data_IF_623002215039
#
_entry.id   IF_623002215039
#
_cell.length_a   1.000
_cell.length_b   1.000
_cell.length_c   1.000
_cell.angle_alpha   90.00
_cell.angle_beta   90.00
_cell.angle_gamma   90.00
#
_symmetry.space_group_name_H-M   'P 1'
#
loop_
_entity.id
_entity.type
_entity.pdbx_description
1 polymer ?
#
# COMPACT_ATOMS: atom_id res chain seq x y z
N UNK A 1 -15.41 5.65 9.57
CA UNK A 1 -14.59 5.44 9.88
C UNK A 1 -14.27 7.16 10.75
N UNK A 2 -13.84 6.98 11.76
CA UNK A 2 -13.54 8.15 12.62
C UNK A 2 -12.24 9.51 12.10
N UNK A 3 -12.42 10.86 11.78
CA UNK A 3 -11.41 11.41 11.19
C UNK A 3 -10.61 11.60 12.78
N UNK A 4 -10.48 11.29 13.44
CA UNK A 4 -9.63 11.78 14.85
C UNK A 4 -8.35 10.60 14.15
N UNK A 5 -8.38 9.09 13.35
CA UNK A 5 -7.29 8.72 13.49
C UNK A 5 -6.49 9.11 12.98
N UNK A 6 -7.21 9.51 11.45
CA UNK A 6 -5.98 10.16 10.82
C UNK A 6 -5.27 11.14 10.97
N UNK A 7 -5.85 12.18 11.53
CA UNK A 7 -5.36 13.31 12.21
C UNK A 7 -4.42 12.73 13.41
N UNK A 8 -4.36 11.95 14.12
CA UNK A 8 -3.42 10.94 14.79
C UNK A 8 -2.58 10.25 14.26
N UNK A 9 -2.48 9.57 13.25
CA UNK A 9 -1.30 9.03 12.08
C UNK A 9 -0.34 10.18 11.35
N UNK A 10 -0.88 11.75 11.23
CA UNK A 10 0.19 12.47 10.65
C UNK A 10 0.47 13.21 12.05
N UNK A 11 -0.08 13.65 13.28
CA UNK A 11 0.87 14.01 14.06
C UNK A 11 1.83 12.93 14.64
N UNK A 12 1.55 12.07 14.52
CA UNK A 12 3.22 11.06 14.94
C UNK A 12 4.13 11.28 13.95
N UNK A 13 4.08 11.68 12.79
CA UNK A 13 5.28 12.08 11.71
C UNK A 13 5.72 13.35 12.15
N UNK A 14 5.05 13.95 12.88
CA UNK A 14 4.60 15.27 13.80
C UNK A 14 4.67 15.37 15.07
N UNK A 15 5.12 14.25 15.58
CA UNK A 15 5.06 13.85 17.28
C UNK A 15 6.56 13.24 17.54
N UNK A 16 7.44 12.99 16.56
CA UNK A 16 8.63 13.51 16.52
C UNK A 16 9.21 14.58 16.74
N UNK A 17 8.39 15.39 16.19
CA UNK A 17 8.54 16.89 16.22
C UNK A 17 7.51 17.54 17.84
N UNK A 18 6.50 17.19 17.99
CA UNK A 18 6.10 17.52 19.17
C UNK A 18 5.62 17.34 20.34
N UNK A 19 6.78 15.83 20.76
CA UNK A 19 7.08 15.44 22.02
C UNK A 19 7.77 16.48 22.35
N UNK A 20 7.99 17.90 21.52
CA UNK A 20 8.80 19.08 21.78
C UNK A 20 7.67 20.04 22.32
N UNK A 21 6.53 20.09 22.40
CA UNK A 21 6.25 21.42 22.79
C UNK A 21 4.58 21.29 23.59
N UNK A 22 4.77 20.04 24.31
CA UNK A 22 3.22 19.89 24.96
C UNK A 22 3.71 19.88 26.83
N UNK A 23 4.13 20.48 27.25
CA UNK A 23 3.79 20.35 28.82
C UNK A 23 3.99 21.94 29.10
N UNK A 24 3.31 22.29 29.90
CA UNK A 24 3.18 23.46 30.86
C UNK A 24 3.28 22.60 31.97
N UNK A 25 4.86 22.65 32.49
CA UNK A 25 5.28 22.01 34.08
C UNK A 25 5.42 20.67 34.10
N UNK A 26 6.18 20.00 33.27
CA UNK A 26 6.87 19.13 33.73
C UNK A 26 8.42 18.70 33.01
N UNK A 27 9.59 18.09 34.17
CA UNK A 27 10.80 17.78 33.64
C UNK A 27 10.71 17.42 31.91
N UNK A 28 11.85 18.90 31.36
CA UNK A 28 12.04 17.98 29.99
C UNK A 28 12.95 16.78 29.99
N UNK A 29 11.95 15.78 29.68
CA UNK A 29 12.30 14.77 29.23
C UNK A 29 13.38 14.76 27.95
N UNK A 30 14.41 14.41 28.66
CA UNK A 30 15.96 14.71 27.67
C UNK A 30 15.30 13.97 26.46
N UNK A 31 15.08 14.16 25.21
CA UNK A 31 15.04 13.20 24.22
C UNK A 31 16.48 12.18 23.91
N UNK A 32 16.40 10.82 23.97
CA UNK A 32 17.22 10.09 24.16
C UNK A 32 18.32 10.35 23.02
N UNK A 33 19.76 10.18 23.44
CA UNK A 33 20.99 10.67 22.00
C UNK A 33 20.79 9.94 21.04
N UNK A 34 20.28 8.22 21.56
CA UNK A 34 20.32 6.87 20.36
C UNK A 34 18.87 6.54 20.32
N UNK A 35 18.51 6.50 19.25
CA UNK A 35 17.03 6.03 19.18
C UNK A 35 17.16 4.73 18.20
N UNK A 36 17.17 3.44 18.54
CA UNK A 36 16.51 2.40 17.86
C UNK A 36 15.34 2.29 17.21
N UNK A 37 15.35 2.11 15.30
CA UNK A 37 14.26 1.53 14.99
C UNK A 37 14.24 0.21 14.73
N UNK A 38 13.23 -0.66 14.77
CA UNK A 38 13.04 -1.55 14.28
C UNK A 38 12.26 -1.59 13.26
N UNK A 39 12.31 -2.24 12.17
CA UNK A 39 11.23 -2.32 10.85
C UNK A 39 11.19 -3.88 10.21
N UNK A 40 9.95 -4.15 10.62
CA UNK A 40 9.81 -5.69 9.87
C UNK A 40 8.68 -5.86 8.56
N UNK A 41 9.60 -6.18 7.89
CA UNK A 41 8.64 -5.79 6.54
C UNK A 41 8.02 -7.53 6.16
N UNK A 42 6.95 -7.57 5.46
CA UNK A 42 6.34 -8.75 4.67
C UNK A 42 7.38 -9.14 3.85
N UNK A 43 7.43 -8.31 2.67
CA UNK A 43 8.39 -9.31 1.25
C UNK A 43 9.33 -7.51 1.10
N UNK A 44 10.32 -7.97 0.90
CA UNK A 44 11.12 -6.75 0.47
C UNK A 44 11.66 -6.84 -1.07
N UNK A 45 10.80 -7.60 -1.72
CA UNK A 45 10.83 -8.01 -2.83
C UNK A 45 9.55 -7.23 -3.76
N UNK A 46 8.43 -6.45 -3.04
CA UNK A 46 7.47 -5.86 -3.39
C UNK A 46 8.52 -4.02 -4.16
N UNK A 47 7.84 -3.65 -4.94
CA UNK A 47 8.71 -2.16 -5.75
C UNK A 47 8.42 -1.30 -4.79
N UNK A 48 7.07 -1.34 -4.35
CA UNK A 48 6.58 -0.27 -3.75
C UNK A 48 7.32 0.09 -2.36
N UNK A 49 7.34 -1.34 -1.97
CA UNK A 49 7.81 -1.59 -0.18
C UNK A 49 9.45 -1.11 -0.48
N UNK A 50 9.81 -0.92 -1.02
CA UNK A 50 11.64 -0.99 -1.79
C UNK A 50 11.60 0.35 -1.40
N UNK A 51 10.97 1.22 -2.45
CA UNK A 51 10.68 2.69 -2.65
C UNK A 51 10.67 3.57 -1.43
N UNK A 52 9.53 3.07 -0.58
CA UNK A 52 9.17 3.31 0.66
C UNK A 52 10.52 3.54 1.86
N UNK A 53 10.89 2.22 1.97
CA UNK A 53 11.87 1.60 2.52
C UNK A 53 13.17 3.20 2.20
N UNK A 54 13.25 3.35 1.34
CA UNK A 54 14.65 3.60 0.56
C UNK A 54 14.33 4.99 1.38
N UNK A 55 13.03 6.11 0.84
CA UNK A 55 12.30 7.14 1.77
C UNK A 55 12.50 7.16 2.92
N UNK A 56 11.82 5.88 3.69
CA UNK A 56 12.31 5.46 4.99
C UNK A 56 13.84 5.94 6.02
N UNK A 57 14.70 5.53 5.03
CA UNK A 57 16.01 5.38 5.16
C UNK A 57 16.66 6.79 4.98
N UNK A 58 16.02 7.27 4.05
CA UNK A 58 16.42 9.05 3.72
C UNK A 58 16.06 10.27 4.89
N UNK A 59 14.87 9.89 5.18
CA UNK A 59 14.21 10.95 6.56
C UNK A 59 14.90 10.49 7.99
N UNK A 60 15.65 8.66 8.19
CA UNK A 60 16.57 8.95 9.16
C UNK A 60 17.44 9.54 9.06
N UNK A 61 18.28 9.72 7.87
CA UNK A 61 19.21 10.50 7.42
C UNK A 61 19.23 11.79 7.39
N UNK A 62 17.95 12.64 7.50
CA UNK A 62 17.87 13.63 7.57
C UNK A 62 17.86 14.53 9.31
N UNK A 63 17.11 13.17 9.95
CA UNK A 63 17.01 13.69 11.56
C UNK A 63 18.39 13.34 12.09
N UNK A 64 19.24 12.56 11.91
CA UNK A 64 20.69 12.56 12.00
C UNK A 64 21.49 13.67 11.92
N UNK A 65 21.04 14.61 10.84
CA UNK A 65 21.57 15.81 10.44
C UNK A 65 21.13 16.83 11.35
N UNK A 66 19.69 16.43 12.01
CA UNK A 66 18.95 17.31 12.91
C UNK A 66 19.67 17.45 14.18
N UNK A 67 20.47 15.99 14.62
CA UNK A 67 21.31 15.57 15.62
C UNK A 67 20.75 14.77 16.65
N UNK A 68 19.74 14.38 15.78
CA UNK A 68 19.68 12.31 17.03
C UNK A 68 20.56 11.23 16.22
N UNK A 69 20.72 10.26 17.26
CA UNK A 69 21.41 9.33 16.71
C UNK A 69 20.70 7.81 16.59
N UNK A 70 20.63 7.50 15.09
CA UNK A 70 20.03 6.33 15.12
C UNK A 70 20.22 5.52 13.91
N UNK A 71 19.64 4.26 15.26
CA UNK A 71 20.20 3.33 14.71
C UNK A 71 18.72 2.54 14.19
N UNK A 72 18.85 1.97 12.77
CA UNK A 72 17.89 1.00 12.17
C UNK A 72 18.12 -0.45 11.58
N UNK A 73 17.25 -0.95 12.06
CA UNK A 73 17.62 -2.36 11.82
C UNK A 73 16.35 -2.99 10.50
N UNK A 74 16.43 -3.13 9.39
CA UNK A 74 15.15 -3.91 8.77
C UNK A 74 15.26 -5.02 8.42
N UNK A 75 14.17 -5.89 8.71
CA UNK A 75 14.02 -7.54 8.36
C UNK A 75 13.16 -7.65 7.48
N UNK A 76 13.69 -8.99 6.68
CA UNK A 76 12.29 -9.19 5.56
C UNK A 76 11.82 -10.14 6.31
N UNK A 77 10.57 -10.44 6.20
CA UNK A 77 9.42 -12.14 6.81
C UNK A 77 9.66 -12.76 5.78
N UNK A 78 9.87 -12.28 4.29
CA UNK A 78 9.52 -13.34 3.26
C UNK A 78 8.46 -14.39 2.88
N UNK A 79 7.03 -13.36 3.41
CA UNK A 79 5.64 -13.18 3.42
C UNK A 79 5.03 -14.20 4.64
N UNK A 80 6.57 -14.68 6.07
CA UNK A 80 6.09 -15.61 6.71
C UNK A 80 5.74 -15.11 8.22
N UNK A 81 4.48 -15.12 8.77
CA UNK A 81 4.14 -13.91 9.74
C UNK A 81 5.40 -14.81 11.09
N UNK A 82 5.29 -16.06 10.85
CA UNK A 82 6.28 -16.52 11.97
C UNK A 82 7.52 -15.98 11.94
N UNK A 83 8.05 -15.98 10.80
CA UNK A 83 9.62 -15.32 10.76
C UNK A 83 9.19 -13.97 11.25
N UNK A 84 8.07 -13.37 10.49
CA UNK A 84 8.10 -11.77 11.07
C UNK A 84 8.12 -11.59 12.67
N UNK A 85 7.24 -13.02 13.21
CA UNK A 85 6.87 -12.80 14.86
C UNK A 85 8.67 -12.96 15.49
N UNK A 86 9.23 -13.52 14.80
CA UNK A 86 10.55 -13.97 15.38
C UNK A 86 11.80 -12.64 15.57
N UNK A 87 11.69 -12.38 14.34
CA UNK A 87 12.69 -11.12 14.10
C UNK A 87 12.09 -9.77 14.77
N UNK A 88 10.56 -9.89 15.20
CA UNK A 88 10.50 -8.63 15.96
C UNK A 88 11.02 -8.76 17.64
N UNK A 89 10.70 -10.19 18.14
CA UNK A 89 11.43 -10.61 19.22
C UNK A 89 13.00 -10.40 19.09
N UNK A 90 13.40 -11.12 18.35
CA UNK A 90 14.44 -10.05 18.15
C UNK A 90 15.48 -8.67 18.18
N UNK A 91 14.11 -7.94 17.54
CA UNK A 91 14.22 -6.42 17.64
C UNK A 91 14.03 -6.08 18.95
N UNK A 92 13.09 -6.31 19.80
CA UNK A 92 12.72 -6.24 20.89
C UNK A 92 14.07 -7.12 21.71
N UNK A 93 14.39 -8.32 21.83
CA UNK A 93 15.89 -8.76 22.50
C UNK A 93 16.99 -7.32 22.45
N UNK A 94 16.76 -7.11 21.35
CA UNK A 94 18.11 -5.94 20.96
C UNK A 94 17.99 -4.53 21.28
N UNK A 95 17.00 -4.19 22.20
CA UNK A 95 16.59 -2.93 22.46
C UNK A 95 15.96 -2.16 21.63
N UNK A 96 15.51 -2.03 20.94
CA UNK A 96 14.71 -1.13 19.65
C UNK A 96 14.07 -0.61 20.80
N UNK A 97 13.69 0.83 20.22
CA UNK A 97 12.72 1.72 21.02
C UNK A 97 11.47 2.28 20.37
N UNK A 98 11.37 1.68 19.36
CA UNK A 98 10.45 1.82 18.33
C UNK A 98 9.94 0.62 17.02
N UNK A 99 8.89 0.08 16.88
CA UNK A 99 8.94 -0.85 15.89
C UNK A 99 7.99 -0.31 14.55
N UNK A 100 8.71 -0.59 13.85
CA UNK A 100 7.48 -0.36 12.28
C UNK A 100 7.57 -1.82 11.63
N UNK A 101 6.23 -1.68 11.54
CA UNK A 101 5.40 -2.87 11.55
C UNK A 101 4.88 -3.35 9.63
N UNK A 102 5.01 -3.60 8.94
CA UNK A 102 4.28 -3.80 7.55
C UNK A 102 4.18 -5.70 7.79
N UNK A 103 2.48 -5.93 8.04
CA UNK A 103 2.63 -7.57 8.69
C UNK A 103 2.62 -8.35 7.30
N UNK A 104 3.03 -9.16 7.57
CA UNK A 104 2.82 -10.67 6.36
C UNK A 104 1.30 -11.13 6.43
N UNK A 105 0.86 -11.32 7.56
CA UNK A 105 -0.69 -11.35 7.70
C UNK A 105 -1.41 -10.18 8.37
N UNK A 106 -2.45 -9.65 7.80
CA UNK A 106 -2.48 -8.41 8.89
C UNK A 106 -3.81 -8.86 9.71
N UNK A 107 -4.40 -10.39 10.09
CA UNK A 107 -5.30 -10.83 10.64
C UNK A 107 -4.68 -11.47 11.88
N UNK A 108 -2.95 -11.44 12.04
CA UNK A 108 -2.98 -12.54 13.04
C UNK A 108 -1.03 -11.46 13.68
N UNK A 109 -1.73 -10.00 14.27
CA UNK A 109 -0.50 -9.17 14.86
C UNK A 109 -0.36 -9.42 15.98
N UNK A 110 -0.90 -10.37 16.73
CA UNK A 110 -1.41 -11.10 18.39
C UNK A 110 0.38 -11.02 19.06
N UNK A 111 0.88 -12.01 18.11
CA UNK A 111 2.16 -11.90 18.99
C UNK A 111 3.38 -11.09 18.85
N UNK A 112 3.32 -9.89 17.78
CA UNK A 112 3.99 -8.84 17.86
C UNK A 112 3.66 -7.86 18.73
N UNK A 113 2.18 -7.69 18.86
CA UNK A 113 1.63 -6.42 20.00
C UNK A 113 1.93 -7.15 21.25
N UNK A 114 1.42 -8.72 21.36
CA UNK A 114 2.23 -9.14 22.85
C UNK A 114 3.35 -8.54 23.51
N UNK A 115 4.15 -9.11 22.68
CA UNK A 115 5.29 -8.92 22.57
C UNK A 115 6.04 -7.49 22.99
N UNK A 116 5.49 -6.17 22.06
CA UNK A 116 6.05 -5.28 21.99
C UNK A 116 5.57 -4.46 23.50
N UNK A 117 3.56 -4.87 23.76
CA UNK A 117 3.00 -4.24 24.89
C UNK A 117 4.32 -4.65 26.24
N UNK A 118 4.30 -6.37 26.42
CA UNK A 118 5.52 -6.78 27.77
C UNK A 118 6.87 -6.13 27.78
N UNK A 119 7.43 -4.91 26.52
CA UNK A 119 8.35 -4.26 26.80
C UNK A 119 7.98 -2.69 26.66
N UNK A 120 6.85 -2.51 26.81
CA UNK A 120 6.37 -0.83 26.24
C UNK A 120 7.18 -0.29 24.95
N UNK A 121 7.15 -0.80 24.25
CA UNK A 121 7.81 -0.39 22.81
C UNK A 121 6.27 -0.53 21.89
N UNK A 122 6.42 1.09 21.49
CA UNK A 122 5.19 1.65 20.61
C UNK A 122 5.32 0.63 18.90
N UNK A 123 4.46 0.45 18.54
CA UNK A 123 4.20 -0.31 17.06
C UNK A 123 3.51 0.76 16.02
N UNK A 124 4.14 1.12 15.39
CA UNK A 124 3.69 1.65 13.81
C UNK A 124 3.28 0.67 12.77
N UNK A 125 2.11 0.48 12.84
CA UNK A 125 1.66 -0.47 11.62
C UNK A 125 1.71 0.46 10.54
N UNK A 126 2.61 -0.07 9.36
CA UNK A 126 2.00 0.56 7.91
C UNK A 126 1.49 -0.21 6.80
N UNK A 127 1.21 0.37 5.86
CA UNK A 127 0.67 -0.37 4.55
C UNK A 127 -0.48 -0.96 4.10
N UNK A 128 0.35 -2.50 5.02
CA UNK A 128 -1.02 -3.47 5.54
C UNK A 128 -1.77 -2.83 6.58
N UNK A 129 -2.93 -2.80 6.95
CA UNK A 129 -4.09 -1.94 7.98
C UNK A 129 -4.18 -3.78 9.03
N UNK A 130 -3.95 -3.45 10.69
CA UNK A 130 -4.35 -4.42 10.63
C UNK A 130 -5.70 -4.56 10.80
N UNK A 131 -6.73 -5.23 11.60
CA UNK A 131 -8.38 -5.20 11.99
C UNK A 131 -8.16 -4.24 12.97
N UNK A 132 -9.42 -3.67 13.51
CA UNK A 132 -10.04 -2.10 14.44
C UNK A 132 -9.78 -2.93 15.46
N UNK A 133 -10.16 -3.82 15.73
CA UNK A 133 -10.09 -4.68 17.36
C UNK A 133 -8.72 -4.70 17.86
N UNK A 134 -7.55 -4.95 16.54
CA UNK A 134 -6.12 -5.27 16.88
C UNK A 134 -5.77 -3.92 17.21
N UNK A 135 -5.96 -3.07 16.80
CA UNK A 135 -5.45 -1.83 16.94
C UNK A 135 -5.67 -0.90 18.10
N UNK A 136 -7.13 -1.50 18.54
CA UNK A 136 -7.63 -1.00 19.97
C UNK A 136 -7.12 -1.82 21.30
N UNK A 137 -6.23 -2.55 20.68
CA UNK A 137 -6.01 -3.40 22.14
C UNK A 137 -4.77 -2.86 22.78
N UNK A 138 -4.07 -1.73 22.51
CA UNK A 138 -3.02 -0.92 23.20
C UNK A 138 -3.23 0.76 22.60
N UNK A 139 -2.93 1.63 23.77
CA UNK A 139 -2.87 2.96 23.35
C UNK A 139 -1.91 3.25 22.72
N UNK A 140 -0.50 2.61 22.51
CA UNK A 140 0.55 2.43 21.87
C UNK A 140 0.76 1.84 20.40
N UNK A 141 -0.13 1.84 20.09
CA UNK A 141 -0.07 1.01 18.69
C UNK A 141 -0.86 2.18 17.29
N UNK A 142 -0.23 1.96 16.61
CA UNK A 142 -0.69 3.36 15.34
C UNK A 142 -0.52 2.69 14.00
N UNK A 143 -1.14 3.49 13.51
CA UNK A 143 -1.42 2.86 11.77
C UNK A 143 -1.18 3.91 10.89
N UNK A 144 -0.40 3.61 10.00
CA UNK A 144 -0.31 4.98 8.80
C UNK A 144 -0.42 4.35 7.37
N UNK A 145 -1.14 4.07 6.74
CA UNK A 145 -1.35 3.79 5.18
C UNK A 145 -2.28 5.03 4.77
N UNK A 146 -2.58 4.34 2.97
CA UNK A 146 -3.21 4.78 2.03
C UNK A 146 -4.65 4.78 2.53
N UNK A 147 -5.71 5.80 2.19
CA UNK A 147 -6.96 5.79 1.91
C UNK A 147 -6.93 5.33 0.31
N UNK A 148 -7.18 3.98 1.01
CA UNK A 148 -7.63 2.69 -0.44
C UNK A 148 -8.84 3.32 -1.37
N UNK A 149 -10.07 3.63 -0.86
CA UNK A 149 -10.92 3.77 -1.39
C UNK A 149 -10.74 5.24 -2.39
N UNK A 150 -10.52 6.00 -1.74
CA UNK A 150 -10.07 7.30 -2.22
C UNK A 150 -9.34 7.02 -3.61
N UNK A 151 -7.98 6.56 -3.25
CA UNK A 151 -7.32 5.90 -4.80
C UNK A 151 -8.44 5.20 -6.16
N UNK A 152 -8.88 4.71 -5.32
CA UNK A 152 -9.85 4.07 -6.51
C UNK A 152 -10.96 5.09 -6.95
N UNK A 153 -11.93 5.81 -6.28
CA UNK A 153 -12.32 6.72 -6.30
C UNK A 153 -11.78 7.59 -7.56
N UNK A 154 -10.31 8.29 -7.51
CA UNK A 154 -9.72 8.82 -8.60
C UNK A 154 -9.26 8.44 -9.52
N UNK A 155 -8.99 6.75 -9.19
CA UNK A 155 -8.67 6.64 -10.45
C UNK A 155 -10.20 6.03 -11.44
N UNK A 156 -11.25 6.34 -10.88
CA UNK A 156 -12.74 6.05 -11.65
C UNK A 156 -12.67 7.06 -12.27
N UNK A 157 -12.80 8.42 -11.35
CA UNK A 157 -12.74 9.69 -12.07
C UNK A 157 -12.19 10.09 -13.48
N UNK A 158 -10.40 9.55 -13.26
CA UNK A 158 -9.47 9.91 -14.57
C UNK A 158 -10.22 8.86 -15.71
N UNK A 159 -10.70 7.77 -15.06
CA UNK A 159 -11.23 7.21 -16.26
C UNK A 159 -12.31 7.13 -17.06
N UNK A 160 -12.74 8.09 -16.17
CA UNK A 160 -14.63 8.42 -16.70
C UNK A 160 -14.45 9.34 -17.48
N UNK A 161 -13.40 10.67 -17.27
CA UNK A 161 -13.16 12.13 -17.58
C UNK A 161 -12.85 11.50 -19.60
N UNK A 162 -11.40 10.63 -19.21
CA UNK A 162 -10.90 10.25 -20.11
C UNK A 162 -12.28 9.72 -21.04
N UNK A 163 -12.87 8.74 -21.11
CA UNK A 163 -13.72 8.01 -21.82
C UNK A 163 -14.77 9.01 -22.52
N UNK A 164 -15.31 10.40 -21.34
CA UNK A 164 -16.05 11.15 -21.95
C UNK A 164 -15.50 12.12 -23.37
N UNK A 165 -14.22 12.71 -22.81
CA UNK A 165 -13.59 13.32 -23.82
C UNK A 165 -12.76 12.31 -24.27
N UNK A 166 -13.22 10.68 -25.43
CA UNK A 166 -12.86 10.14 -26.33
C UNK A 166 -13.32 8.78 -26.52
N UNK A 167 -15.31 9.09 -26.98
CA UNK A 167 -15.89 8.25 -27.03
C UNK A 167 -15.63 6.78 -27.95
N UNK A 168 -14.58 7.20 -28.74
CA UNK A 168 -14.01 5.99 -29.63
C UNK A 168 -13.99 4.78 -28.57
N UNK A 169 -13.47 5.14 -27.34
CA UNK A 169 -13.23 3.96 -26.29
C UNK A 169 -14.14 2.93 -26.14
N UNK A 170 -15.32 3.27 -26.34
CA UNK A 170 -16.47 2.29 -27.12
C UNK A 170 -15.70 1.92 -28.11
N UNK A 171 -15.54 0.67 -28.75
CA UNK A 171 -14.82 0.65 -30.16
C UNK A 171 -16.45 -0.16 -30.91
N UNK A 172 -17.16 -1.26 -29.89
CA UNK A 172 -18.03 -1.62 -30.50
C UNK A 172 -19.55 -1.08 -30.52
N UNK A 173 -19.30 0.32 -29.82
CA UNK A 173 -20.62 1.14 -29.95
C UNK A 173 -21.74 0.51 -29.47
N UNK A 174 -21.69 0.07 -28.58
CA UNK A 174 -22.86 -1.15 -27.52
C UNK A 174 -23.28 0.22 -26.35
N UNK A 175 -22.26 0.87 -26.01
CA UNK A 175 -22.84 2.07 -24.75
C UNK A 175 -22.49 1.59 -23.68
N UNK A 176 -21.63 0.55 -23.64
CA UNK A 176 -20.60 -0.29 -22.48
C UNK A 176 -19.34 0.20 -22.84
N UNK A 177 -18.43 -0.07 -21.65
CA UNK A 177 -17.22 -0.28 -21.45
C UNK A 177 -16.58 -1.28 -21.48
N UNK A 178 -16.45 -2.12 -21.83
CA UNK A 178 -15.44 -3.36 -21.59
C UNK A 178 -13.95 -3.55 -20.94
N UNK A 179 -13.93 -3.76 -19.54
CA UNK A 179 -12.93 -3.68 -18.87
C UNK A 179 -12.47 -4.92 -18.54
N UNK A 180 -10.94 -4.86 -18.49
CA UNK A 180 -10.61 -6.37 -17.57
C UNK A 180 -9.59 -5.30 -16.18
N UNK A 181 -9.61 -5.91 -14.99
CA UNK A 181 -8.90 -5.26 -13.78
C UNK A 181 -8.12 -6.04 -13.55
N UNK A 182 -6.77 -5.91 -13.13
CA UNK A 182 -5.59 -6.28 -12.57
C UNK A 182 -5.78 -6.03 -10.78
N UNK A 183 -6.13 -6.85 -10.30
CA UNK A 183 -5.82 -6.73 -8.53
C UNK A 183 -4.61 -6.80 -7.91
N UNK A 184 -3.96 -6.51 -6.84
CA UNK A 184 -3.48 -7.34 -6.03
C UNK A 184 -2.93 -8.04 -5.37
N UNK A 185 -2.71 -8.70 -4.56
CA UNK A 185 -2.78 -9.78 -3.57
C UNK A 185 -4.08 -10.22 -2.95
N UNK A 186 -4.62 -11.78 -3.06
CA UNK A 186 -5.95 -11.87 -2.52
C UNK A 186 -5.95 -11.48 -0.97
N UNK A 187 -7.25 -11.38 -0.91
CA UNK A 187 -7.37 -11.12 0.65
C UNK A 187 -6.71 -9.59 1.23
N UNK A 188 -5.90 -9.10 0.41
CA UNK A 188 -5.42 -7.63 0.75
C UNK A 188 -6.72 -6.78 0.45
N UNK A 189 -6.78 -5.99 1.46
CA UNK A 189 -8.15 -5.02 1.92
C UNK A 189 -7.41 -4.15 0.64
N UNK A 190 -6.56 -3.02 0.64
CA UNK A 190 -6.26 -2.09 -0.08
C UNK A 190 -6.75 -2.82 -1.33
N UNK A 191 -6.68 -3.87 -1.65
CA UNK A 191 -6.81 -4.76 -3.52
C UNK A 191 -8.30 -4.48 -3.73
N UNK A 192 -8.95 -4.94 -2.85
CA UNK A 192 -10.69 -5.14 -2.57
C UNK A 192 -11.25 -3.82 -2.67
N UNK A 193 -10.98 -3.12 -1.80
CA UNK A 193 -11.04 -1.60 -1.91
C UNK A 193 -11.33 -0.94 -2.77
N UNK A 194 -9.63 -1.02 -3.47
CA UNK A 194 -9.30 -0.07 -4.73
C UNK A 194 -10.14 -0.90 -6.23
N UNK A 195 -10.44 -2.13 -6.12
CA UNK A 195 -10.69 -2.88 -7.12
C UNK A 195 -12.66 -2.20 -7.02
N UNK A 196 -13.00 -2.27 -5.83
CA UNK A 196 -14.79 -1.97 -5.84
C UNK A 196 -14.85 -0.51 -6.08
N UNK A 197 -13.87 0.08 -5.59
CA UNK A 197 -14.36 1.71 -5.64
C UNK A 197 -13.68 2.36 -6.96
N UNK A 198 -13.38 1.91 -8.27
CA UNK A 198 -12.97 2.17 -9.39
C UNK A 198 -14.34 2.24 -10.10
N UNK A 199 -14.77 0.46 -9.88
CA UNK A 199 -16.08 0.58 -10.92
C UNK A 199 -17.34 0.95 -10.19
N UNK A 200 -17.40 1.47 -8.69
CA UNK A 200 -17.84 1.91 -8.51
C UNK A 200 -18.20 3.80 -9.23
N UNK A 201 -16.87 4.15 -8.98
CA UNK A 201 -16.91 5.55 -9.49
C UNK A 201 -17.21 5.99 -10.39
N UNK A 202 -16.66 5.14 -11.44
CA UNK A 202 -17.15 5.22 -13.26
C UNK A 202 -18.56 4.95 -12.92
N UNK A 203 -19.35 4.28 -12.77
CA UNK A 203 -21.04 3.96 -12.40
C UNK A 203 -21.44 5.17 -12.09
N UNK A 204 -21.01 6.18 -10.81
CA UNK A 204 -21.12 6.81 -10.51
C UNK A 204 -21.09 8.24 -11.44
N UNK A 205 -20.35 7.61 -12.00
CA UNK A 205 -20.04 9.21 -13.36
C UNK A 205 -20.66 8.81 -14.61
N UNK A 206 -21.51 7.57 -14.47
CA UNK A 206 -22.92 7.59 -15.75
C UNK A 206 -21.98 6.42 -16.79
N UNK A 207 -21.05 6.20 -16.55
CA UNK A 207 -20.28 4.74 -17.31
C UNK A 207 -20.90 3.79 -17.28
N UNK A 208 -21.40 2.86 -17.91
CA UNK A 208 -22.10 1.92 -18.38
C UNK A 208 -20.61 0.93 -18.65
N UNK A 209 -20.78 -0.28 -17.30
CA UNK A 209 -19.90 -0.87 -17.55
C UNK A 209 -19.81 -2.38 -17.90
N UNK A 210 -19.06 -3.29 -18.63
CA UNK A 210 -18.83 -4.86 -18.57
C UNK A 210 -17.73 -5.57 -18.30
N UNK A 211 -17.30 -6.34 -17.47
CA UNK A 211 -16.07 -6.73 -16.69
C UNK A 211 -16.14 -8.15 -17.71
N UNK A 212 -15.15 -7.96 -18.41
CA UNK A 212 -14.59 -9.42 -19.13
C UNK A 212 -13.97 -10.10 -18.22
N UNK A 213 -13.11 -9.60 -17.69
CA UNK A 213 -12.59 -10.65 -16.72
C UNK A 213 -11.77 -10.04 -15.61
N UNK A 214 -11.27 -10.72 -14.30
CA UNK A 214 -10.56 -10.47 -13.33
C UNK A 214 -9.14 -11.10 -12.76
N UNK A 215 -8.16 -10.45 -12.65
CA UNK A 215 -7.67 -11.43 -12.74
C UNK A 215 -6.42 -10.69 -10.99
N UNK A 216 -5.60 -11.66 -10.48
CA UNK A 216 -4.57 -11.56 -9.33
C UNK A 216 -3.25 -11.16 -10.18
N UNK A 217 -2.64 -10.12 -10.08
CA UNK A 217 -1.46 -10.20 -10.17
C UNK A 217 0.01 -9.53 -9.31
N UNK A 218 -0.69 -10.15 -8.07
CA UNK A 218 -0.09 -9.85 -6.57
C UNK A 218 1.02 -8.39 -6.54
N UNK A 219 0.25 -7.03 -6.74
CA UNK A 219 1.26 -6.11 -7.02
C UNK A 219 2.27 -6.01 -7.82
N UNK A 220 2.46 -7.27 -8.78
CA UNK A 220 3.49 -7.52 -9.63
C UNK A 220 3.51 -7.39 -11.09
N UNK A 221 4.75 -6.65 -11.42
CA UNK A 221 4.92 -6.14 -13.11
C UNK A 221 4.65 -7.19 -13.75
N UNK A 222 5.17 -8.35 -13.54
CA UNK A 222 5.90 -9.58 -14.49
C UNK A 222 4.39 -10.11 -14.07
N UNK A 223 3.99 -10.52 -13.48
CA UNK A 223 2.67 -11.33 -12.81
C UNK A 223 1.52 -10.68 -13.69
N UNK A 224 1.54 -9.53 -13.76
CA UNK A 224 0.45 -8.42 -14.56
C UNK A 224 0.76 -8.59 -16.34
N UNK A 225 2.15 -8.52 -16.54
CA UNK A 225 2.32 -8.86 -18.32
C UNK A 225 1.85 -9.94 -18.35
N UNK A 226 2.11 -11.20 -17.20
CA UNK A 226 1.62 -12.70 -17.86
C UNK A 226 0.16 -12.54 -18.00
N UNK A 227 -0.51 -12.35 -17.38
CA UNK A 227 -1.90 -12.10 -17.20
C UNK A 227 -2.86 -11.19 -18.49
N UNK A 228 -2.08 -10.20 -18.94
CA UNK A 228 -2.56 -8.87 -19.88
C UNK A 228 -2.24 -9.87 -21.10
N UNK A 229 -0.58 -10.95 -21.28
CA UNK A 229 -0.74 -11.51 -22.50
C UNK A 229 -2.24 -12.74 -22.87
N UNK A 230 -2.58 -13.06 -21.64
CA UNK A 230 -3.43 -14.35 -21.65
C UNK A 230 -4.84 -13.62 -21.85
N UNK A 231 -5.07 -12.61 -21.13
CA UNK A 231 -6.19 -11.71 -21.64
C UNK A 231 -6.64 -11.24 -22.96
N UNK A 232 -5.61 -10.70 -23.42
CA UNK A 232 -5.06 -10.50 -24.72
C UNK A 232 -5.31 -11.33 -25.88
N UNK A 233 -4.75 -12.47 -25.48
CA UNK A 233 -5.41 -13.66 -26.16
C UNK A 233 -6.35 -13.80 -26.21
N UNK A 234 -7.36 -13.78 -25.11
CA UNK A 234 -8.47 -14.55 -24.87
C UNK A 234 -9.89 -13.10 -25.68
N UNK A 235 -9.39 -12.28 -25.46
CA UNK A 235 -10.67 -11.22 -25.55
C UNK A 235 -10.19 -10.40 -26.67
N UNK A 236 -9.04 -10.08 -27.09
CA UNK A 236 -8.38 -9.53 -27.89
C UNK A 236 -8.86 -8.04 -28.33
N UNK A 237 -9.78 -7.36 -29.26
CA UNK A 237 -10.43 -6.36 -29.81
C UNK A 237 -11.96 -5.73 -28.50
N UNK A 238 -12.18 -7.09 -27.62
CA UNK A 238 -13.00 -6.78 -26.76
C UNK A 238 -12.83 -6.01 -25.45
N UNK A 239 -11.41 -5.78 -25.54
CA UNK A 239 -11.22 -5.10 -24.11
C UNK A 239 -10.92 -3.64 -24.76
N UNK A 240 -11.63 -2.62 -23.81
CA UNK A 240 -11.40 -1.67 -24.19
C UNK A 240 -10.64 -0.79 -23.14
N UNK A 241 -11.05 -1.15 -22.07
CA UNK A 241 -9.77 -0.79 -20.69
C UNK A 241 -9.61 -1.47 -19.66
N UNK A 242 -8.32 -1.67 -19.37
CA UNK A 242 -7.31 -2.00 -18.19
C UNK A 242 -7.13 -1.22 -17.26
N UNK A 243 -8.06 -1.70 -16.05
CA UNK A 243 -7.85 -1.04 -14.33
C UNK A 243 -6.84 -1.74 -13.92
N UNK A 244 -5.96 -1.30 -13.20
CA UNK A 244 -5.03 -2.11 -12.15
C UNK A 244 -4.96 -1.13 -10.98
N UNK A 245 -4.44 -1.81 -10.11
CA UNK A 245 -4.73 -1.30 -8.70
C UNK A 245 -3.54 -0.61 -8.39
N UNK A 246 -2.28 -0.73 -8.93
CA UNK A 246 -1.05 -0.31 -8.91
C UNK A 246 -0.41 -0.20 -10.21
N UNK A 247 1.15 1.12 -10.25
CA UNK A 247 1.37 0.96 -11.04
C UNK A 247 2.36 -0.13 -12.05
N UNK A 248 2.88 -0.63 -11.07
CA UNK A 248 3.94 -1.52 -11.55
C UNK A 248 2.92 -2.79 -12.42
N UNK A 249 1.68 -3.07 -11.91
CA UNK A 249 0.76 -4.02 -12.61
C UNK A 249 0.37 -3.08 -14.03
N UNK A 250 -0.05 -1.81 -13.94
CA UNK A 250 -0.28 -0.90 -14.87
C UNK A 250 0.84 -1.25 -16.14
N UNK A 251 2.30 -0.89 -15.71
CA UNK A 251 3.09 -0.88 -16.86
C UNK A 251 3.39 -2.78 -17.06
N UNK A 252 2.98 -3.32 -16.47
CA UNK A 252 2.93 -4.91 -16.75
C UNK A 252 2.19 -5.16 -17.74
N UNK A 253 0.49 -4.65 -17.57
CA UNK A 253 0.00 -4.40 -19.24
C UNK A 253 0.27 -3.72 -19.74
N UNK A 254 1.26 -2.49 -20.04
CA UNK A 254 1.60 -1.52 -20.77
C UNK A 254 2.40 -2.82 -21.49
N UNK A 255 3.66 -3.05 -20.80
CA UNK A 255 4.69 -4.32 -21.09
C UNK A 255 4.19 -5.63 -21.94
N UNK A 256 2.97 -6.03 -21.86
CA UNK A 256 2.71 -7.32 -22.78
C UNK A 256 2.05 -6.58 -24.03
N UNK A 257 1.33 -5.46 -24.13
CA UNK A 257 1.08 -5.07 -25.74
C UNK A 257 2.33 -4.73 -26.43
N UNK A 258 3.36 -4.22 -25.90
CA UNK A 258 4.84 -3.88 -26.05
C UNK A 258 4.97 -5.10 -27.04
N UNK A 259 4.98 -5.72 -26.02
CA UNK A 259 5.59 -7.46 -26.38
C UNK A 259 4.61 -8.58 -27.52
N UNK A 260 3.87 -8.24 -27.41
CA UNK A 260 2.90 -8.48 -28.86
C UNK A 260 2.91 -7.60 -30.05
N UNK A 261 3.93 -6.48 -30.01
CA UNK A 261 4.31 -6.03 -31.06
C UNK A 261 2.97 -4.75 -31.21
N UNK A 262 2.69 -4.55 -30.18
CA UNK A 262 1.33 -3.03 -30.14
C UNK A 262 2.28 -2.07 -30.29
N UNK A 263 2.46 -1.24 -30.91
CA UNK A 263 3.28 -0.29 -30.94
C UNK A 263 2.03 1.36 -30.97
N UNK A 264 2.96 2.41 -30.91
CA UNK A 264 1.91 3.09 -30.96
C UNK A 264 1.56 3.76 -32.32
N UNK A 265 2.38 2.88 -33.28
CA UNK A 265 1.98 3.73 -34.66
C UNK A 265 1.21 2.25 -34.99
N UNK A 266 0.84 1.08 -34.36
CA UNK A 266 0.13 0.29 -34.78
C UNK A 266 -0.92 -0.20 -33.69
N UNK A 267 -1.77 0.24 -33.79
CA UNK A 267 -2.82 0.79 -32.77
C UNK A 267 -4.45 0.17 -33.33
N UNK A 268 -4.37 -0.66 -34.39
CA UNK A 268 -5.20 -2.08 -34.66
C UNK A 268 -5.53 -2.59 -33.74
N UNK A 269 -5.84 -2.75 -32.66
CA UNK A 269 -6.70 -3.46 -31.62
C UNK A 269 -8.02 -3.75 -31.98
#
# INVERSE_FOLDING_TARGET
MDKRKIKNAMALIGLMGILLYGACGSEKKEIPKQIYIGVACYDQRDTFLGELLENFKRECRTLEKRGYDISLTIMDAANSQRTQDDQVQEMIGNGCDILCVNLADRTDPSQIITAAQEHDIPIIFFNREPVEEDLMQWDQLYYVGAEAKQSGQMQGQLAADYIKEHPDVDRNHDGKIQYVILEGEMGHQDAIIRTESVAESLKEQGIALEKLSYQIANWNRVQAQNRMIQLIGQYNNRMEVVLANNDAMALGAMDAYEKLGYTETNREL
#
